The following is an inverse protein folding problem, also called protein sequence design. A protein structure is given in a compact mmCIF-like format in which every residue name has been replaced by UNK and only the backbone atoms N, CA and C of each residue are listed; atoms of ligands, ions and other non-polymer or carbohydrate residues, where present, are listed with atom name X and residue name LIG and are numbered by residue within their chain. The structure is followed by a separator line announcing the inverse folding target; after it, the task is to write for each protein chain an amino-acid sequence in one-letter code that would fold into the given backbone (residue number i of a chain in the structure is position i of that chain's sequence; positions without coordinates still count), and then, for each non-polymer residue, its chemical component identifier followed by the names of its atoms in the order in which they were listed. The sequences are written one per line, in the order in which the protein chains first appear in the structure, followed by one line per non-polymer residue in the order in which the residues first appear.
data_IF_981511491200
#
_entry.id   IF_981511491200
#
_cell.length_a   1.000
_cell.length_b   1.000
_cell.length_c   1.000
_cell.angle_alpha   90.00
_cell.angle_beta   90.00
_cell.angle_gamma   90.00
#
_symmetry.space_group_name_H-M   'P 1'
#
loop_
_entity.id
_entity.type
_entity.pdbx_description
1 polymer ?
#
# COMPACT_ATOMS: atom_id res chain seq x y z
N UNK A 1 -9.05 -10.12 -6.45
CA UNK A 1 -8.41 -11.02 -5.78
C UNK A 1 -6.75 -11.13 -6.58
N UNK A 2 -5.92 -10.83 -5.72
CA UNK A 2 -4.39 -10.42 -6.03
C UNK A 2 -3.66 -12.05 -5.69
N UNK A 3 -4.76 -13.03 -6.18
CA UNK A 3 -4.27 -14.51 -6.37
C UNK A 3 -3.46 -14.61 -7.86
N UNK A 4 -3.62 -14.28 -8.77
CA UNK A 4 -2.72 -14.23 -9.99
C UNK A 4 -1.62 -13.31 -10.42
N UNK A 5 -2.06 -12.42 -9.22
CA UNK A 5 -0.31 -11.28 -9.46
C UNK A 5 1.02 -11.98 -8.34
N UNK A 6 2.16 -12.25 -9.07
CA UNK A 6 3.15 -12.47 -8.75
C UNK A 6 3.72 -11.42 -7.34
N UNK A 7 4.31 -11.93 -6.68
CA UNK A 7 4.94 -11.11 -4.77
C UNK A 7 5.28 -10.19 -5.75
N UNK A 8 6.40 -10.28 -6.55
CA UNK A 8 6.56 -8.60 -6.99
C UNK A 8 5.23 -7.61 -7.49
N UNK A 9 4.94 -8.08 -8.02
CA UNK A 9 3.53 -7.39 -9.08
C UNK A 9 2.87 -6.55 -7.38
N UNK A 10 2.64 -7.72 -6.23
CA UNK A 10 1.71 -7.14 -5.51
C UNK A 10 2.59 -5.96 -4.63
N UNK A 11 3.93 -6.22 -4.03
CA UNK A 11 4.63 -5.68 -3.65
C UNK A 11 4.86 -4.51 -4.57
N UNK A 12 5.23 -4.13 -5.81
CA UNK A 12 5.39 -3.11 -6.58
C UNK A 12 3.81 -1.80 -6.54
N UNK A 13 2.52 -2.50 -6.63
CA UNK A 13 1.23 -2.32 -6.06
C UNK A 13 1.06 -1.47 -4.66
N UNK A 14 1.65 -2.18 -3.76
CA UNK A 14 1.77 -1.87 -1.96
C UNK A 14 2.84 -0.40 -1.62
N UNK A 15 3.88 -0.54 -3.01
CA UNK A 15 5.02 0.55 -2.59
C UNK A 15 4.59 1.84 -3.69
N UNK A 16 3.74 1.53 -4.43
CA UNK A 16 3.02 2.32 -5.38
C UNK A 16 1.82 3.09 -4.60
N UNK A 17 1.53 2.64 -3.57
CA UNK A 17 0.64 3.51 -2.78
C UNK A 17 0.97 4.06 -1.53
N UNK A 18 2.17 3.44 -1.61
CA UNK A 18 3.20 4.05 -0.42
C UNK A 18 3.97 5.74 -0.55
N UNK A 19 4.23 5.43 -1.92
CA UNK A 19 4.81 6.72 -2.69
C UNK A 19 3.60 7.96 -2.84
N UNK A 20 2.54 7.14 -2.68
CA UNK A 20 1.39 8.67 -3.49
C UNK A 20 1.10 8.68 -2.06
N UNK A 21 0.89 8.01 -0.70
CA UNK A 21 0.72 8.71 0.76
C UNK A 21 1.86 9.42 0.84
N UNK A 22 3.12 9.15 0.87
CA UNK A 22 3.77 10.26 1.14
C UNK A 22 3.96 11.18 0.51
N UNK A 23 3.75 11.31 -1.06
CA UNK A 23 3.70 12.81 -1.53
C UNK A 23 2.29 13.31 -0.92
N UNK A 24 1.19 13.12 -0.85
CA UNK A 24 0.40 13.45 -0.39
C UNK A 24 0.68 13.90 1.30
N UNK A 25 1.48 13.28 1.96
CA UNK A 25 1.37 14.17 2.98
C UNK A 25 2.66 15.07 2.86
N UNK A 26 3.58 14.69 2.08
CA UNK A 26 4.74 15.73 1.64
C UNK A 26 3.97 17.26 1.51
N UNK A 27 2.99 16.86 0.42
CA UNK A 27 2.21 18.08 0.10
C UNK A 27 1.46 19.13 0.91
N UNK A 28 0.95 18.68 2.48
CA UNK A 28 0.45 19.18 3.40
C UNK A 28 -1.17 18.89 3.25
N UNK A 29 -1.19 17.70 2.91
CA UNK A 29 -2.56 16.94 2.36
C UNK A 29 -2.76 15.69 3.85
N UNK A 30 -3.72 16.45 4.48
CA UNK A 30 -4.11 15.93 5.36
C UNK A 30 -4.79 14.60 5.71
N UNK A 31 -4.46 13.78 5.08
CA UNK A 31 -4.89 12.45 4.86
C UNK A 31 -6.27 12.34 4.02
N UNK A 32 -7.04 13.59 3.43
CA UNK A 32 -8.49 13.77 2.92
C UNK A 32 -9.09 13.24 1.71
N UNK A 33 -7.99 12.68 1.14
CA UNK A 33 -8.36 12.72 -0.61
C UNK A 33 -8.34 11.50 -0.43
N UNK A 34 -6.69 10.77 0.02
CA UNK A 34 -6.45 9.25 -0.32
C UNK A 34 -6.95 8.37 0.95
N UNK A 35 -7.38 8.58 2.54
CA UNK A 35 -7.12 8.19 3.75
C UNK A 35 -8.21 6.73 3.87
N UNK A 36 -9.04 6.62 2.86
CA UNK A 36 -10.28 5.22 3.15
C UNK A 36 -9.77 4.46 2.38
N UNK A 37 -9.92 4.52 1.06
CA UNK A 37 -9.63 4.01 -0.47
C UNK A 37 -8.45 3.43 -0.50
N UNK A 38 -7.27 4.14 0.14
CA UNK A 38 -5.92 3.65 -0.06
C UNK A 38 -5.24 2.78 0.99
N UNK A 39 -6.14 2.80 2.37
CA UNK A 39 -5.60 2.37 3.27
C UNK A 39 -6.91 0.47 3.33
N UNK A 40 -7.70 1.09 2.57
CA UNK A 40 -8.47 -0.48 2.43
C UNK A 40 -7.38 -1.26 1.32
N UNK A 41 -7.24 -0.62 0.36
CA UNK A 41 -6.14 -1.48 -0.31
C UNK A 41 -4.61 -1.67 0.45
N UNK A 42 -4.30 -0.61 0.72
CA UNK A 42 -2.94 -1.37 1.69
C UNK A 42 -2.85 -2.02 2.51
N UNK A 43 -4.04 -2.21 3.37
CA UNK A 43 -4.44 -3.28 3.82
C UNK A 43 -4.39 -4.27 3.57
N UNK A 44 -5.31 -4.43 2.17
CA UNK A 44 -5.49 -6.07 1.47
C UNK A 44 -4.22 -6.37 1.10
N UNK A 45 -3.07 -5.51 0.59
CA UNK A 45 -2.01 -5.78 -0.26
C UNK A 45 -0.92 -6.60 0.67
N UNK A 46 -1.05 -5.62 2.06
CA UNK A 46 -0.22 -5.76 3.32
C UNK A 46 -0.46 -7.27 3.97
N UNK A 47 -1.74 -7.82 3.79
CA UNK A 47 -2.96 -8.96 4.44
C UNK A 47 -1.49 -9.85 3.38
N UNK A 48 -2.13 -9.82 2.34
CA UNK A 48 -1.42 -10.69 1.34
C UNK A 48 0.16 -10.80 1.49
N UNK A 49 1.13 -9.87 1.59
CA UNK A 49 2.37 -9.89 1.10
C UNK A 49 2.99 -10.63 2.58
N UNK A 50 2.17 -10.66 3.75
CA UNK A 50 2.54 -11.31 5.01
C UNK A 50 2.08 -12.19 5.06
N UNK A 51 1.05 -12.74 4.42
CA UNK A 51 0.57 -14.62 3.78
C UNK A 51 1.67 -14.92 3.56
N UNK A 52 2.08 -14.24 2.70
CA UNK A 52 3.23 -15.03 1.41
C UNK A 52 4.38 -14.69 1.93
N UNK A 53 4.82 -14.05 3.31
CA UNK A 53 6.31 -13.82 3.96
C UNK A 53 6.89 -12.89 3.36
N UNK A 54 7.03 -12.13 2.18
CA UNK A 54 7.31 -11.17 1.77
C UNK A 54 7.64 -10.17 2.42
N UNK A 55 8.74 -9.73 2.79
CA UNK A 55 9.63 -8.22 3.42
C UNK A 55 8.57 -6.66 2.84
N UNK A 56 7.99 -6.27 3.01
CA UNK A 56 7.53 -5.33 2.74
C UNK A 56 7.34 -4.06 3.99
N UNK A 57 7.63 -2.56 3.45
CA UNK A 57 7.71 -1.73 4.42
C UNK A 57 6.48 -1.14 5.07
N UNK A 58 5.77 -1.29 5.92
CA UNK A 58 4.42 -0.36 6.45
C UNK A 58 4.34 1.19 5.80
N UNK A 59 3.30 1.60 5.21
CA UNK A 59 3.15 2.63 4.78
C UNK A 59 2.77 3.43 6.42
N UNK A 60 3.65 4.66 6.27
CA UNK A 60 3.33 5.33 7.62
C UNK A 60 2.05 6.89 7.13
N UNK A 61 0.53 5.90 7.65
CA UNK A 61 0.01 7.02 7.93
C UNK A 61 0.02 8.31 8.46
#
# INVERSE_FOLDING_TARGET
MFDNLSDQAVLRLYENIRHQVAADKALGGRYRLLGKSASQRAERLGRELTGRGVKFTAIEW
#
